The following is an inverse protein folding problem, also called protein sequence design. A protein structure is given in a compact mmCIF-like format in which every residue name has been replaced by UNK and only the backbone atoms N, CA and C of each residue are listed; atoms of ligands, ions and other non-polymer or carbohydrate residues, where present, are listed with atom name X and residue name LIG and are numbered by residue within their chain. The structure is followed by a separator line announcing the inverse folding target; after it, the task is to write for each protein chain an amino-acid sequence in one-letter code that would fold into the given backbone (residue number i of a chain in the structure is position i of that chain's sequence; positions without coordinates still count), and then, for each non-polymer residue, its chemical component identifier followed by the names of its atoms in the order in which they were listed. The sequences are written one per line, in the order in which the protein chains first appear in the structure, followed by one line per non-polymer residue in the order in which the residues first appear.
data_IF_611016620945
#
_entry.id   IF_611016620945
#
_cell.length_a   1.000
_cell.length_b   1.000
_cell.length_c   1.000
_cell.angle_alpha   90.00
_cell.angle_beta   90.00
_cell.angle_gamma   90.00
#
_symmetry.space_group_name_H-M   'P 1'
#
loop_
_entity.id
_entity.type
_entity.pdbx_description
1 polymer ?
#
# COMPACT_ATOMS: atom_id res chain seq x y z
N UNK A 1 -6.45 -22.00 4.23
CA UNK A 1 -6.89 -20.97 4.97
C UNK A 1 -6.05 -21.02 6.33
N UNK A 2 -5.60 -21.65 6.80
CA UNK A 2 -4.78 -21.60 8.44
C UNK A 2 -3.29 -20.53 8.69
N UNK A 3 -2.95 -20.65 7.29
CA UNK A 3 -1.84 -19.53 7.29
C UNK A 3 -2.34 -18.28 7.39
N UNK A 4 -3.07 -17.69 6.83
CA UNK A 4 -3.39 -16.96 6.97
C UNK A 4 -4.20 -15.97 8.26
N UNK A 5 -4.94 -17.11 8.78
CA UNK A 5 -5.30 -17.01 10.48
C UNK A 5 -4.15 -17.11 11.01
N UNK A 6 -2.84 -17.01 10.46
CA UNK A 6 -1.91 -17.23 12.20
C UNK A 6 -0.95 -15.99 11.23
N UNK A 7 -1.48 -15.09 10.10
CA UNK A 7 -0.64 -14.14 10.23
C UNK A 7 0.06 -13.82 8.86
N UNK A 8 0.35 -15.08 8.13
CA UNK A 8 1.11 -15.00 6.74
C UNK A 8 0.17 -14.23 6.10
N UNK A 9 1.10 -13.72 5.69
CA UNK A 9 1.29 -13.14 4.13
C UNK A 9 2.09 -13.20 3.26
N UNK A 10 1.62 -12.83 1.96
CA UNK A 10 3.03 -13.31 0.54
C UNK A 10 3.95 -12.03 0.87
N UNK A 11 5.27 -12.84 1.06
CA UNK A 11 6.23 -11.22 0.64
C UNK A 11 6.03 -11.00 -0.30
N UNK A 12 6.78 -9.50 -0.22
CA UNK A 12 6.90 -8.59 -0.92
C UNK A 12 7.54 -8.96 -2.35
N UNK A 13 6.93 -9.58 -3.62
CA UNK A 13 7.79 -9.36 -5.37
C UNK A 13 8.71 -8.70 -5.40
N UNK A 14 9.55 -9.45 -6.27
CA UNK A 14 10.84 -8.80 -6.32
C UNK A 14 10.64 -7.93 -7.50
N UNK A 15 11.08 -6.62 -6.96
CA UNK A 15 10.77 -5.54 -8.09
C UNK A 15 9.44 -4.54 -8.25
N UNK A 16 8.70 -5.13 -7.20
CA UNK A 16 7.72 -4.49 -6.56
C UNK A 16 8.03 -3.04 -5.84
N UNK A 17 7.22 -2.01 -5.94
CA UNK A 17 7.79 -0.51 -4.86
C UNK A 17 7.49 -1.33 -3.54
N UNK A 18 7.93 -0.37 -2.75
CA UNK A 18 7.76 -0.53 -1.19
C UNK A 18 6.07 -0.59 -0.94
N UNK A 19 5.99 0.99 -1.42
CA UNK A 19 5.03 1.79 -1.41
C UNK A 19 3.58 1.20 -1.58
N UNK A 20 3.97 0.12 -3.07
CA UNK A 20 2.81 -0.38 -3.42
C UNK A 20 2.32 -1.64 -2.55
N UNK A 21 2.97 -1.72 -2.12
CA UNK A 21 3.14 -3.40 -1.15
C UNK A 21 2.83 -3.24 0.23
N UNK A 22 2.93 -1.59 0.56
CA UNK A 22 2.17 -1.37 1.52
C UNK A 22 0.71 -1.00 1.68
N UNK A 23 0.36 -0.86 0.63
CA UNK A 23 -1.49 -0.97 0.04
C UNK A 23 -1.52 -2.26 0.31
N UNK A 24 -0.84 -3.34 -0.53
CA UNK A 24 -1.43 -4.44 -0.61
C UNK A 24 -1.46 -5.16 1.05
N UNK A 25 -0.54 -4.72 1.70
CA UNK A 25 -0.86 -5.32 3.43
C UNK A 25 -1.63 -4.67 4.15
N UNK A 26 -2.27 -3.21 3.37
CA UNK A 26 -3.57 -2.53 4.32
C UNK A 26 -4.60 -3.24 3.70
N UNK A 27 -4.88 -3.38 2.63
CA UNK A 27 -5.78 -4.47 1.82
C UNK A 27 -6.14 -5.74 2.40
N UNK A 28 -4.97 -6.54 3.01
CA UNK A 28 -4.80 -7.87 3.88
C UNK A 28 -5.30 -7.65 4.94
N UNK A 29 -5.14 -6.94 5.90
CA UNK A 29 -5.29 -6.81 7.10
C UNK A 29 -6.75 -7.86 7.24
N UNK A 30 -6.21 -8.23 8.70
CA UNK A 30 -7.44 -9.22 9.20
C UNK A 30 -8.84 -9.38 9.53
N UNK A 31 -9.40 -8.27 10.30
CA UNK A 31 -10.56 -7.18 10.03
C UNK A 31 -10.71 -6.65 8.89
N UNK A 32 -12.09 -7.22 8.08
CA UNK A 32 -12.76 -6.47 7.03
C UNK A 32 -12.82 -4.98 7.42
N UNK A 33 -12.84 -4.51 9.07
CA UNK A 33 -13.42 -3.16 8.83
C UNK A 33 -12.02 -2.43 9.03
N UNK A 34 -10.66 -2.31 8.94
CA UNK A 34 -9.33 -2.43 8.95
C UNK A 34 -8.77 -1.87 7.80
N UNK A 35 -9.32 -2.36 6.53
CA UNK A 35 -9.34 -2.70 5.51
C UNK A 35 -9.54 -0.88 4.59
N UNK A 36 -8.34 -1.04 3.33
CA UNK A 36 -9.07 0.90 3.03
C UNK A 36 -10.28 0.29 2.13
N UNK A 37 -11.16 1.66 1.69
CA UNK A 37 -11.98 1.47 0.97
C UNK A 37 -11.48 1.55 -0.31
N UNK A 38 -12.04 1.46 -1.29
CA UNK A 38 -11.92 1.38 -2.88
C UNK A 38 -11.04 2.92 -3.08
N UNK A 39 -12.35 3.64 -2.70
CA UNK A 39 -12.02 5.14 -2.79
C UNK A 39 -10.70 5.66 -2.79
N UNK A 40 -10.18 5.57 -1.54
CA UNK A 40 -8.75 5.55 -0.51
C UNK A 40 -7.87 4.74 -1.62
N UNK A 41 -8.39 3.94 -2.26
CA UNK A 41 -7.02 2.82 -3.10
C UNK A 41 -6.78 3.67 -4.26
N UNK A 42 -7.79 3.88 -4.36
CA UNK A 42 -7.76 4.77 -6.07
C UNK A 42 -7.02 6.32 -5.59
N UNK A 43 -7.06 7.16 -4.95
CA UNK A 43 -6.79 8.15 -4.58
C UNK A 43 -5.35 7.96 -4.60
N UNK A 44 -4.45 7.06 -4.11
CA UNK A 44 -3.50 6.96 -3.82
C UNK A 44 -2.83 6.48 -5.22
N UNK A 45 -3.26 5.39 -6.03
CA UNK A 45 -2.81 4.99 -7.21
C UNK A 45 -2.93 6.00 -8.08
N UNK A 46 -3.81 6.97 -8.04
CA UNK A 46 -3.65 8.07 -8.82
C UNK A 46 -2.46 9.07 -8.77
N UNK A 47 -2.10 8.59 -7.50
CA UNK A 47 -0.80 9.69 -7.15
C UNK A 47 0.55 8.94 -7.31
N UNK A 48 0.46 7.63 -7.54
CA UNK A 48 1.45 7.14 -7.42
C UNK A 48 2.87 7.33 -7.91
N UNK A 49 2.34 7.57 -9.10
CA UNK A 49 3.58 7.86 -9.91
C UNK A 49 3.94 9.34 -10.42
N UNK A 50 3.24 10.46 -9.73
CA UNK A 50 3.69 11.79 -9.71
C UNK A 50 3.96 11.99 -8.83
N UNK A 51 4.10 11.51 -7.80
CA UNK A 51 4.30 12.04 -5.90
C UNK A 51 6.12 11.97 -5.87
N UNK A 52 6.73 11.22 -6.96
CA UNK A 52 8.17 11.78 -6.76
C UNK A 52 8.46 13.25 -7.45
N UNK A 53 8.22 14.55 -7.43
CA UNK A 53 8.26 15.71 -7.83
C UNK A 53 8.51 16.65 -6.86
N UNK A 54 7.84 16.09 -5.76
CA UNK A 54 7.04 17.54 -4.85
C UNK A 54 8.40 17.76 -3.22
N UNK A 55 9.49 17.40 -3.38
CA UNK A 55 10.28 17.65 -1.95
C UNK A 55 11.63 18.39 -2.65
N UNK A 56 11.68 18.74 -3.29
CA UNK A 56 13.39 19.89 -3.89
C UNK A 56 13.21 21.43 -4.13
N UNK A 57 11.55 21.80 -3.27
CA UNK A 57 11.38 23.29 -2.57
C UNK A 57 11.61 22.78 -1.12
N UNK A 58 13.06 22.67 -0.53
CA UNK A 58 13.43 23.48 0.11
C UNK A 58 14.50 24.79 -0.23
N UNK A 59 13.93 25.85 0.10
CA UNK A 59 14.25 27.23 -0.08
C UNK A 59 13.96 27.96 1.65
N UNK A 60 15.01 28.68 2.03
CA UNK A 60 15.36 30.11 1.70
C UNK A 60 16.80 29.36 0.69
#
# INVERSE_FOLDING_TARGET
MRALERGYRMPRPQGCPQELYEIMMRCWKQKPEDRPTFEYIQSILEDFFTGTEKQYQQQP
#
